data_IF_704974469069
#
_entry.id   IF_704974469069
#
_cell.length_a   1.000
_cell.length_b   1.000
_cell.length_c   1.000
_cell.angle_alpha   90.00
_cell.angle_beta   90.00
_cell.angle_gamma   90.00
#
_symmetry.space_group_name_H-M   'P 1'
#
loop_
_entity.id
_entity.type
_entity.pdbx_description
1 polymer ?
#
# COMPACT_ATOMS: atom_id res chain seq x y z
N UNK A 1 -21.24 -13.93 10.13
CA UNK A 1 -20.06 -14.04 11.14
C UNK A 1 -18.88 -14.92 10.34
N UNK A 2 -17.22 -14.66 10.42
CA UNK A 2 -16.86 -15.67 10.25
C UNK A 2 -16.46 -16.46 11.69
N UNK A 3 -16.10 -17.66 11.42
CA UNK A 3 -15.62 -18.33 13.15
C UNK A 3 -14.29 -17.88 13.33
N UNK A 4 -13.06 -17.22 12.22
CA UNK A 4 -12.14 -16.94 12.85
C UNK A 4 -11.31 -15.82 11.96
N UNK A 5 -10.35 -14.80 12.14
CA UNK A 5 -9.96 -14.47 11.68
C UNK A 5 -8.81 -14.70 10.04
N UNK A 6 -9.08 -13.78 9.25
CA UNK A 6 -8.69 -14.19 8.05
C UNK A 6 -7.43 -13.46 7.19
N UNK A 7 -6.48 -13.63 7.42
CA UNK A 7 -5.19 -12.45 6.99
C UNK A 7 -4.88 -12.53 5.51
N UNK A 8 -3.96 -12.02 4.80
CA UNK A 8 -3.61 -11.43 3.60
C UNK A 8 -2.21 -12.93 3.65
N UNK A 9 -2.26 -13.81 2.72
CA UNK A 9 -1.24 -14.56 2.86
C UNK A 9 -1.48 -16.14 3.38
N UNK A 10 -2.37 -16.07 3.86
CA UNK A 10 -2.69 -17.42 5.08
C UNK A 10 -2.69 -18.73 4.24
N UNK A 11 -2.38 -19.80 4.59
CA UNK A 11 -2.62 -20.74 4.08
C UNK A 11 -3.67 -21.89 4.34
N UNK A 12 -4.40 -21.73 3.38
CA UNK A 12 -5.72 -22.86 3.99
C UNK A 12 -5.63 -24.26 3.82
N UNK A 13 -6.25 -25.27 4.34
CA UNK A 13 -6.38 -26.41 3.58
C UNK A 13 -7.82 -26.56 2.97
N UNK A 14 -7.62 -27.41 1.79
CA UNK A 14 -8.35 -27.53 0.52
C UNK A 14 -9.15 -28.80 0.71
N UNK A 15 -10.36 -28.88 0.96
CA UNK A 15 -10.88 -30.22 1.26
C UNK A 15 -12.02 -30.57 0.06
N UNK A 16 -11.79 -31.80 -0.73
CA UNK A 16 -13.26 -32.11 -1.39
C UNK A 16 -14.10 -33.16 -0.64
N UNK A 17 -15.03 -32.82 -0.21
CA UNK A 17 -15.96 -33.58 -0.23
C UNK A 17 -17.11 -34.83 -1.32
N UNK A 18 -17.10 -35.56 -0.48
CA UNK A 18 -17.76 -36.49 -1.65
C UNK A 18 -19.36 -35.73 -1.86
N UNK A 19 -19.63 -35.47 -3.01
CA UNK A 19 -20.41 -34.22 -3.50
C UNK A 19 -20.59 -33.62 -3.83
N UNK A 20 -19.01 -32.79 -4.49
CA UNK A 20 -18.51 -31.83 -4.92
C UNK A 20 -19.02 -30.68 -4.02
N UNK A 21 -18.66 -30.51 -2.93
CA UNK A 21 -19.06 -29.96 -1.85
C UNK A 21 -17.04 -29.43 -1.40
N UNK A 22 -16.73 -28.35 -1.71
CA UNK A 22 -15.70 -27.60 -1.15
C UNK A 22 -15.62 -26.64 0.25
N UNK A 23 -14.35 -27.73 0.88
CA UNK A 23 -14.36 -26.90 2.02
C UNK A 23 -12.86 -26.45 2.28
N UNK A 24 -13.28 -25.12 3.21
CA UNK A 24 -11.50 -24.51 3.73
C UNK A 24 -11.59 -24.29 5.23
N UNK A 25 -10.13 -25.10 5.46
CA UNK A 25 -10.07 -25.42 6.90
C UNK A 25 -9.11 -24.54 6.92
N UNK A 26 -8.82 -23.45 8.13
CA UNK A 26 -7.82 -22.99 8.57
C UNK A 26 -7.75 -23.02 10.27
N UNK A 27 -6.49 -22.83 10.67
CA UNK A 27 -6.81 -23.35 12.76
C UNK A 27 -7.76 -23.98 13.26
N UNK A 28 -7.99 -25.29 12.63
CA UNK A 28 -8.84 -25.80 12.83
C UNK A 28 -10.50 -26.00 12.78
N UNK A 29 -11.09 -24.10 12.06
CA UNK A 29 -12.07 -24.57 11.84
C UNK A 29 -12.15 -24.38 10.26
N UNK A 30 -13.81 -24.11 10.19
CA UNK A 30 -13.88 -24.40 9.06
C UNK A 30 -14.86 -22.90 8.49
N UNK A 31 -13.97 -22.35 7.61
CA UNK A 31 -14.92 -20.89 6.83
C UNK A 31 -15.59 -20.86 6.50
N UNK A 32 -16.52 -20.39 6.50
CA UNK A 32 -17.76 -19.86 5.27
C UNK A 32 -17.47 -19.22 3.95
N UNK A 33 -17.60 -19.66 3.24
CA UNK A 33 -17.48 -19.28 1.70
C UNK A 33 -18.72 -18.43 0.86
N UNK A 34 -18.32 -18.01 -0.41
CA UNK A 34 -19.70 -18.08 -1.36
C UNK A 34 -18.82 -18.00 -2.84
N UNK A 35 -19.62 -18.98 -3.43
CA UNK A 35 -19.70 -18.81 -5.13
C UNK A 35 -19.85 -17.00 -5.28
N UNK A 36 -18.60 -17.16 -5.98
CA UNK A 36 -18.59 -15.64 -6.62
C UNK A 36 -18.95 -16.30 -7.90
N UNK A 37 -19.96 -15.60 -8.80
CA UNK A 37 -20.34 -15.45 -10.27
C UNK A 37 -19.57 -15.32 -11.02
N UNK A 38 -18.67 -14.55 -11.32
CA UNK A 38 -17.62 -14.04 -12.06
C UNK A 38 -16.26 -13.54 -11.23
N UNK A 39 -14.86 -13.91 -11.98
CA UNK A 39 -13.43 -13.92 -11.15
C UNK A 39 -13.92 -11.63 -10.91
N UNK A 40 -13.19 -11.84 -9.76
CA UNK A 40 -12.99 -10.12 -9.67
C UNK A 40 -12.78 -9.32 -10.74
N UNK A 41 -12.54 -8.17 -11.85
CA UNK A 41 -11.98 -7.68 -12.74
C UNK A 41 -11.01 -6.75 -11.53
N UNK A 42 -9.34 -6.96 -12.07
CA UNK A 42 -8.29 -6.42 -11.71
C UNK A 42 -8.33 -4.84 -11.88
N UNK A 43 -8.65 -3.74 -10.48
CA UNK A 43 -8.48 -2.81 -10.66
C UNK A 43 -7.40 -2.02 -11.50
N UNK A 44 -6.12 -2.73 -11.16
CA UNK A 44 -5.17 -2.56 -12.05
C UNK A 44 -4.81 -3.22 -13.21
N UNK A 45 -5.90 -3.25 -14.45
CA UNK A 45 -5.45 -3.72 -15.75
C UNK A 45 -4.64 -2.98 -16.28
N UNK A 46 -4.05 -3.52 -17.17
CA UNK A 46 -3.01 -2.58 -18.07
C UNK A 46 -3.82 -1.73 -19.03
N UNK A 47 -5.37 -2.36 -19.16
CA UNK A 47 -5.82 -1.58 -19.35
C UNK A 47 -6.62 0.12 -18.95
N UNK A 48 -6.82 -0.75 -17.59
CA UNK A 48 -7.25 0.62 -16.83
C UNK A 48 -5.77 0.71 -15.92
N UNK A 49 -4.80 1.45 -16.75
CA UNK A 49 -3.51 2.45 -15.88
C UNK A 49 -4.36 3.89 -15.10
N UNK A 50 -4.84 3.45 -13.61
CA UNK A 50 -5.00 4.60 -12.92
C UNK A 50 -3.67 4.53 -12.37
N UNK A 51 -3.06 5.91 -12.80
CA UNK A 51 -1.51 6.24 -12.16
C UNK A 51 -1.33 6.03 -10.27
N UNK A 52 -1.10 4.81 -9.96
CA UNK A 52 -0.29 5.24 -8.44
C UNK A 52 0.36 6.31 -8.09
N UNK A 53 0.56 7.34 -9.44
CA UNK A 53 1.66 8.73 -9.60
C UNK A 53 0.54 9.52 -8.63
N UNK A 54 1.72 9.02 -6.78
CA UNK A 54 0.90 10.61 -5.97
C UNK A 54 1.05 12.12 -6.74
N UNK A 55 -0.08 12.39 -6.98
CA UNK A 55 0.04 13.66 -7.83
C UNK A 55 1.12 14.50 -6.98
N UNK A 56 1.60 15.13 -7.82
CA UNK A 56 2.92 16.43 -8.43
C UNK A 56 2.74 16.98 -7.00
N UNK A 57 3.47 16.67 -5.96
CA UNK A 57 2.81 17.43 -4.46
C UNK A 57 2.35 19.06 -4.47
N UNK A 58 1.19 19.26 -4.33
CA UNK A 58 0.61 20.39 -4.27
C UNK A 58 1.42 21.06 -2.67
N UNK A 59 1.94 20.81 -2.18
CA UNK A 59 3.04 21.20 -1.07
C UNK A 59 3.17 22.61 -1.23
N UNK A 60 2.43 23.51 -0.72
CA UNK A 60 2.98 25.18 -0.50
C UNK A 60 4.34 25.04 -0.86
N UNK A 61 4.99 25.81 -1.79
CA UNK A 61 6.31 26.02 -1.91
C UNK A 61 6.57 27.75 -1.18
N UNK A 62 7.28 27.64 -0.08
CA UNK A 62 7.27 28.64 0.46
C UNK A 62 8.14 29.91 -0.56
N UNK A 63 7.97 31.35 -0.48
CA UNK A 63 8.92 32.06 -1.10
C UNK A 63 10.05 32.24 -0.54
N UNK A 64 10.95 32.93 -1.60
CA UNK A 64 12.42 32.82 -1.57
C UNK A 64 12.76 33.65 -0.21
N UNK A 65 12.33 34.31 0.18
CA UNK A 65 12.41 35.44 1.81
C UNK A 65 11.78 34.96 2.77
N UNK A 66 11.81 33.53 2.94
CA UNK A 66 11.35 32.78 4.04
C UNK A 66 12.30 32.48 4.50
N UNK A 67 12.15 32.85 6.47
CA UNK A 67 13.25 32.88 7.40
C UNK A 67 13.57 31.01 6.86
N UNK A 68 13.48 30.42 6.71
CA UNK A 68 13.82 28.59 7.02
C UNK A 68 14.37 28.30 5.91
N UNK A 69 14.28 29.04 4.71
CA UNK A 69 15.67 29.21 3.00
C UNK A 69 16.40 29.90 3.24
N UNK A 70 16.22 30.75 4.40
CA UNK A 70 17.28 31.98 4.81
C UNK A 70 18.63 30.96 5.73
N UNK A 71 17.98 30.42 7.06
CA UNK A 71 19.28 29.76 7.69
C UNK A 71 19.71 29.00 6.68
N UNK A 72 19.50 27.78 5.95
CA UNK A 72 20.17 27.13 5.31
C UNK A 72 21.31 27.41 4.32
N UNK A 73 20.99 29.01 3.73
CA UNK A 73 21.63 29.80 2.61
C UNK A 73 22.98 30.10 3.43
N UNK A 74 22.77 30.95 4.98
CA UNK A 74 23.38 31.19 5.71
C UNK A 74 24.61 30.17 6.06
N UNK A 75 23.96 29.10 6.37
CA UNK A 75 24.73 27.73 6.99
C UNK A 75 25.90 27.11 5.91
N UNK A 76 25.06 27.40 4.61
CA UNK A 76 26.56 27.41 3.38
C UNK A 76 27.10 27.98 3.24
N UNK A 77 27.04 29.34 3.58
CA UNK A 77 27.70 30.43 3.40
C UNK A 77 28.90 30.35 4.57
N UNK A 78 28.63 30.20 5.43
CA UNK A 78 29.53 30.10 7.10
C UNK A 78 30.57 28.49 6.57
N UNK A 79 30.07 27.83 5.90
CA UNK A 79 30.72 26.64 5.72
C UNK A 79 31.85 27.04 4.64
N UNK A 80 31.30 27.30 3.47
CA UNK A 80 32.19 27.55 2.36
C UNK A 80 33.17 29.04 2.92
N UNK A 81 32.82 29.98 3.79
CA UNK A 81 34.09 30.69 4.37
C UNK A 81 34.89 30.07 5.65
N UNK A 82 34.62 29.03 6.03
CA UNK A 82 35.86 28.11 7.18
C UNK A 82 36.38 27.63 6.17
N UNK A 83 35.82 26.86 5.14
CA UNK A 83 36.88 25.66 3.93
C UNK A 83 38.10 26.70 3.42
N UNK A 84 38.03 28.24 3.67
CA UNK A 84 38.77 28.97 2.97
C UNK A 84 39.89 29.85 4.02
N UNK A 85 39.93 29.19 4.91
CA UNK A 85 41.10 29.78 5.92
C UNK A 85 41.33 28.42 6.06
#
# INVERSE_FOLDING_TARGET
>A
IQPTTIYKQDIVIVEEQIGQAIRFRLRDEYLHYKLLPEKPKKIHSSKNNLPWVIPRSTAHIPPANHPWRQISNIEYLKKLTKMSK
#
